data_IF_080762729259
#
_entry.id   IF_080762729259
#
_cell.length_a   1.000
_cell.length_b   1.000
_cell.length_c   1.000
_cell.angle_alpha   90.00
_cell.angle_beta   90.00
_cell.angle_gamma   90.00
#
_symmetry.space_group_name_H-M   'P 1'
#
loop_
_entity.id
_entity.type
_entity.pdbx_description
1 polymer ?
#
# COMPACT_ATOMS: atom_id res chain seq x y z
N UNK A 1 0.05 14.75 14.27
CA UNK A 1 -0.42 14.26 12.71
C UNK A 1 -1.07 15.75 12.74
N UNK A 2 -0.33 16.10 11.59
CA UNK A 2 -0.10 17.24 10.88
C UNK A 2 -1.81 17.72 10.31
N UNK A 3 -2.49 18.76 10.63
CA UNK A 3 -3.94 18.95 9.98
C UNK A 3 -3.85 18.36 8.21
N UNK A 4 -5.14 18.27 8.05
CA UNK A 4 -5.59 17.99 6.44
C UNK A 4 -5.31 19.01 5.71
N UNK A 5 -4.74 19.28 4.43
CA UNK A 5 -4.52 20.28 3.46
C UNK A 5 -3.63 20.95 4.30
N UNK A 6 -2.70 20.95 4.89
CA UNK A 6 -1.46 21.20 5.35
C UNK A 6 -0.35 21.00 4.68
N UNK A 7 0.45 21.95 4.03
CA UNK A 7 2.11 22.14 3.40
C UNK A 7 2.79 20.91 4.09
N UNK A 8 3.00 20.40 5.61
CA UNK A 8 4.01 19.80 6.57
C UNK A 8 2.71 18.18 6.04
N UNK A 9 1.86 17.88 6.18
CA UNK A 9 1.13 16.77 5.40
C UNK A 9 1.74 16.30 4.31
N UNK A 10 1.28 17.64 3.14
CA UNK A 10 2.30 16.86 1.81
C UNK A 10 3.58 16.55 1.85
N UNK A 11 4.31 17.19 3.04
CA UNK A 11 5.97 16.62 3.17
C UNK A 11 6.10 15.33 3.52
N UNK A 12 5.14 15.08 4.34
CA UNK A 12 5.23 13.81 4.97
C UNK A 12 4.90 12.65 3.81
N UNK A 13 3.74 12.64 3.21
CA UNK A 13 3.42 11.93 2.27
C UNK A 13 4.14 11.40 1.27
N UNK A 14 4.92 12.79 0.55
CA UNK A 14 6.02 12.94 -0.81
C UNK A 14 7.19 12.09 -0.16
N UNK A 15 7.57 11.95 1.29
CA UNK A 15 8.92 11.17 1.53
C UNK A 15 8.29 9.77 1.74
N UNK A 16 7.05 9.54 2.14
CA UNK A 16 6.35 7.90 2.55
C UNK A 16 6.18 7.24 0.57
N UNK A 17 5.63 7.94 0.03
CA UNK A 17 5.60 7.78 -1.30
C UNK A 17 6.82 7.80 -2.30
N UNK A 18 7.85 7.91 -1.97
CA UNK A 18 9.62 7.55 -2.59
C UNK A 18 9.66 6.70 -3.22
N UNK A 19 9.45 5.88 -2.27
CA UNK A 19 9.61 4.15 -2.95
C UNK A 19 8.95 3.51 -2.75
N UNK A 20 7.15 3.64 -2.82
CA UNK A 20 6.17 3.01 -2.70
C UNK A 20 4.88 3.98 -3.43
N UNK A 21 4.11 3.08 -3.41
CA UNK A 21 2.68 3.48 -4.46
C UNK A 21 1.55 3.66 -3.41
N UNK A 22 1.67 3.72 -2.27
CA UNK A 22 0.60 3.70 -1.61
C UNK A 22 1.09 4.21 -0.48
N UNK A 23 0.23 5.06 0.74
CA UNK A 23 0.83 4.99 2.28
C UNK A 23 -0.53 5.10 3.03
N UNK A 24 -0.66 4.88 4.09
CA UNK A 24 -1.59 4.93 5.65
C UNK A 24 -1.09 6.63 5.90
N UNK A 25 -2.36 7.52 6.44
CA UNK A 25 -1.89 8.73 6.81
C UNK A 25 -2.64 8.14 8.48
N UNK A 26 -1.67 8.48 9.14
CA UNK A 26 -1.94 8.15 10.95
C UNK A 26 -3.58 9.39 11.21
N UNK A 27 -4.60 8.80 11.57
CA UNK A 27 -5.79 8.97 12.14
C UNK A 27 -6.62 9.52 10.79
N UNK A 28 -6.35 9.73 9.44
CA UNK A 28 -6.40 10.10 8.51
C UNK A 28 -7.06 9.05 7.39
N UNK A 29 -6.47 8.18 6.80
CA UNK A 29 -6.87 7.23 5.49
C UNK A 29 -5.83 6.59 4.47
N UNK A 30 -5.58 6.71 3.68
CA UNK A 30 -4.95 5.99 2.97
C UNK A 30 -4.41 7.01 1.10
N UNK A 31 -3.51 7.24 0.63
CA UNK A 31 -3.27 7.67 -0.89
C UNK A 31 -2.81 6.90 -1.60
N UNK A 32 -3.06 6.41 -2.09
CA UNK A 32 -2.69 5.22 -3.80
C UNK A 32 -2.70 6.05 -4.74
N UNK A 33 -1.69 5.80 -5.49
CA UNK A 33 -0.73 6.37 -6.93
C UNK A 33 -0.67 5.19 -8.10
N UNK A 34 -1.20 5.29 -9.25
CA UNK A 34 -0.63 4.97 -10.18
C UNK A 34 -0.62 5.74 -11.59
N UNK A 35 -0.46 4.97 -12.50
CA UNK A 35 -0.18 5.77 -14.03
C UNK A 35 -1.52 5.76 -14.39
N UNK A 36 -2.72 5.22 -14.08
CA UNK A 36 -4.24 5.58 -14.74
C UNK A 36 -5.03 5.06 -13.41
N UNK A 37 -6.26 5.88 -13.70
CA UNK A 37 -7.24 5.97 -12.05
C UNK A 37 -8.04 4.30 -12.00
N UNK A 38 -8.06 3.97 -13.43
CA UNK A 38 -8.54 2.35 -12.95
C UNK A 38 -7.38 1.38 -11.96
N UNK A 39 -5.77 1.25 -12.40
CA UNK A 39 -5.15 0.83 -11.55
C UNK A 39 -4.36 1.55 -10.21
N UNK A 40 -5.14 2.68 -10.11
CA UNK A 40 -5.19 3.45 -8.71
C UNK A 40 -6.24 2.66 -7.60
N UNK A 41 -7.31 3.00 -8.48
CA UNK A 41 -7.96 2.62 -7.62
C UNK A 41 -8.25 0.37 -7.37
N UNK A 42 -7.73 0.35 -7.98
CA UNK A 42 -7.49 -1.72 -7.97
C UNK A 42 -6.60 -1.40 -6.93
N UNK A 43 -4.85 -1.07 -6.77
CA UNK A 43 -4.39 -0.31 -5.84
C UNK A 43 -4.81 -0.07 -4.00
N UNK A 44 -6.05 0.89 -4.30
CA UNK A 44 -6.00 1.39 -2.93
C UNK A 44 -7.16 -0.11 -2.90
N UNK A 45 -7.85 -0.63 -3.30
CA UNK A 45 -8.64 -1.72 -2.83
C UNK A 45 -7.84 -2.95 -2.41
N UNK A 46 -6.72 -3.18 -2.93
CA UNK A 46 -5.67 -4.18 -2.66
C UNK A 46 -5.18 -4.06 -1.24
N UNK A 47 -4.85 -2.73 -0.86
CA UNK A 47 -4.18 -2.03 0.36
C UNK A 47 -5.68 -2.02 1.20
N UNK A 48 -6.28 -2.27 0.95
CA UNK A 48 -7.87 -2.54 1.93
C UNK A 48 -7.76 -3.93 2.32
N UNK A 49 -7.80 -4.72 1.39
CA UNK A 49 -7.90 -5.72 1.57
C UNK A 49 -6.51 -6.15 2.35
N UNK A 50 -5.37 -6.06 2.31
CA UNK A 50 -4.50 -6.20 3.14
C UNK A 50 -5.13 -5.59 4.72
N UNK A 51 -5.03 -4.37 4.59
CA UNK A 51 -5.52 -3.77 5.84
C UNK A 51 -6.10 -4.61 6.51
N UNK A 52 -7.64 -5.28 6.31
CA UNK A 52 -8.23 -5.99 6.82
C UNK A 52 -8.14 -7.30 6.95
N UNK A 53 -7.10 -8.11 6.23
CA UNK A 53 -6.22 -9.37 6.86
C UNK A 53 -5.55 -9.29 7.80
N UNK A 54 -4.67 -7.81 7.69
CA UNK A 54 -3.75 -7.82 8.63
C UNK A 54 -4.47 -7.64 9.82
N UNK A 55 -5.37 -6.66 10.44
CA UNK A 55 -5.83 -6.37 11.66
C UNK A 55 -7.10 -7.74 12.12
N UNK A 56 -7.51 -8.70 11.48
CA UNK A 56 -8.24 -9.61 11.19
C UNK A 56 -7.11 -10.77 12.03
N UNK A 57 -6.06 -10.96 11.63
CA UNK A 57 -4.94 -11.81 11.86
C UNK A 57 -4.42 -11.23 13.33
N UNK A 58 -3.86 -9.63 13.14
CA UNK A 58 -3.24 -9.50 14.55
C UNK A 58 -4.50 -9.71 15.85
N UNK A 59 -6.00 -10.16 16.18
CA UNK A 59 -6.73 -9.96 16.79
C UNK A 59 -6.56 -11.14 17.68
N UNK A 60 -5.84 -12.23 16.61
CA UNK A 60 -5.77 -13.68 16.71
C UNK A 60 -3.93 -13.71 17.45
N UNK A 61 -3.50 -13.31 16.51
CA UNK A 61 -1.83 -13.21 16.44
C UNK A 61 -1.06 -11.90 17.16
N UNK A 62 -0.14 -11.57 18.14
CA UNK A 62 0.85 -10.95 17.70
C UNK A 62 1.77 -11.33 18.56
N UNK A 63 3.22 -11.09 17.30
CA UNK A 63 2.93 -10.24 15.25
C UNK A 63 2.08 -11.38 15.04
N UNK A 64 1.73 -10.70 13.67
CA UNK A 64 1.14 -11.77 12.78
C UNK A 64 2.47 -12.53 12.06
N UNK A 65 2.65 -13.25 11.83
CA UNK A 65 3.33 -14.09 10.93
C UNK A 65 3.57 -13.61 9.57
N UNK A 66 4.61 -12.98 9.44
CA UNK A 66 4.94 -12.48 7.97
C UNK A 66 5.82 -13.00 6.96
N UNK A 67 6.05 -13.01 5.41
CA UNK A 67 7.17 -13.20 4.61
C UNK A 67 8.27 -12.69 4.44
N UNK A 68 9.31 -13.15 4.57
CA UNK A 68 10.52 -12.61 4.62
C UNK A 68 11.09 -11.85 3.32
N UNK A 69 12.41 -11.09 3.32
CA UNK A 69 12.30 -10.66 2.49
C UNK A 69 12.73 -11.23 1.01
N UNK A 70 13.17 -12.33 1.33
CA UNK A 70 13.47 -13.19 0.01
C UNK A 70 12.40 -13.44 -1.14
N UNK A 71 11.90 -14.12 0.12
CA UNK A 71 10.29 -14.24 -0.69
C UNK A 71 9.52 -13.31 -1.14
N UNK A 72 9.79 -12.06 -0.58
CA UNK A 72 8.81 -10.72 -1.56
C UNK A 72 9.69 -10.47 -2.67
N UNK A 73 11.48 -10.70 -2.41
CA UNK A 73 12.00 -10.30 -3.72
C UNK A 73 11.63 -11.62 -4.75
N UNK A 74 11.15 -12.43 -4.71
CA UNK A 74 10.74 -13.26 -5.56
C UNK A 74 9.37 -13.18 -6.20
N UNK A 75 8.57 -12.42 -5.50
CA UNK A 75 7.12 -12.16 -6.20
C UNK A 75 7.41 -10.70 -6.69
N UNK A 76 8.43 -9.87 -6.47
CA UNK A 76 8.42 -8.45 -6.87
C UNK A 76 8.99 -8.85 -8.30
N UNK A 77 9.93 -9.61 -8.69
CA UNK A 77 10.16 -9.80 -9.55
C UNK A 77 9.52 -10.69 -10.95
N UNK A 78 8.46 -11.91 -10.04
CA UNK A 78 7.33 -12.45 -11.17
C UNK A 78 6.69 -11.65 -11.48
N UNK A 79 6.10 -10.34 -10.66
CA UNK A 79 5.36 -9.20 -10.69
C UNK A 79 5.89 -8.05 -11.87
N UNK A 80 6.79 -7.58 -12.29
CA UNK A 80 7.69 -7.35 -13.78
C UNK A 80 7.51 -8.39 -14.94
N UNK A 81 7.24 -9.48 -14.97
CA UNK A 81 6.85 -10.83 -16.08
C UNK A 81 6.07 -10.73 -16.46
N UNK A 82 5.04 -11.34 -15.02
CA UNK A 82 3.25 -11.76 -15.08
C UNK A 82 2.43 -10.43 -14.89
N UNK A 83 3.04 -9.14 -14.50
CA UNK A 83 2.21 -8.16 -13.82
C UNK A 83 1.04 -7.83 -14.56
N UNK A 84 0.18 -6.84 -13.90
CA UNK A 84 -1.63 -6.31 -13.89
C UNK A 84 -1.53 -6.20 -15.36
N UNK A 85 -2.09 -7.55 -16.24
CA UNK A 85 -3.32 -7.31 -17.42
C UNK A 85 -4.35 -7.05 -16.66
N UNK A 86 -4.46 -5.75 -16.41
CA UNK A 86 -6.15 -4.88 -16.54
C UNK A 86 -6.71 -5.24 -17.94
N UNK A 87 -7.60 -5.84 -18.66
CA UNK A 87 -7.55 -5.77 -19.66
C UNK A 87 -8.41 -4.79 -19.76
N UNK A 88 -8.50 -4.08 -21.54
CA UNK A 88 -9.28 -2.62 -21.77
C UNK A 88 -10.70 -3.12 -21.87
#
# INVERSE_FOLDING_TARGET
>A
MPPSATRELSEHVAVALKHRKATLLQHHGLIACEASLEKALWLAHEVEVLAQLYLSTLAITDPVPVLDDEAIAIVLEKFKTYGLRIEE
#
